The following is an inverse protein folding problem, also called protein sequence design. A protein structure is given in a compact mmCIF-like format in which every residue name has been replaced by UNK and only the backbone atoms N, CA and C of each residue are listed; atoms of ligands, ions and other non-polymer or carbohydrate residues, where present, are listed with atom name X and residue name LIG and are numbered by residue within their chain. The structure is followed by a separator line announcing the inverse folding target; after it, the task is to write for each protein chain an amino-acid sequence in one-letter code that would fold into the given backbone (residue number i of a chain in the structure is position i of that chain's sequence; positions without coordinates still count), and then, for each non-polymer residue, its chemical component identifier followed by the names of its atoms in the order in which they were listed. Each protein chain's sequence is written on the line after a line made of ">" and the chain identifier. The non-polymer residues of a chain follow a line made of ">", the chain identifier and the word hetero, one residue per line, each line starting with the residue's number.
data_IF_391175126476
#
_entry.id   IF_391175126476
#
_cell.length_a   1.000
_cell.length_b   1.000
_cell.length_c   1.000
_cell.angle_alpha   90.00
_cell.angle_beta   90.00
_cell.angle_gamma   90.00
#
_symmetry.space_group_name_H-M   'P 1'
#
loop_
_entity.id
_entity.type
_entity.pdbx_description
1 polymer ?
#
# COMPACT_ATOMS: atom_id res chain seq x y z
N UNK A 1 67.90 -29.57 5.78
CA UNK A 1 67.04 -27.98 5.55
C UNK A 1 65.89 -28.19 4.72
N UNK A 2 64.66 -28.29 5.66
CA UNK A 2 63.83 -26.89 5.74
C UNK A 2 63.23 -26.48 4.79
N UNK A 3 62.09 -26.50 5.02
CA UNK A 3 61.07 -25.04 3.71
C UNK A 3 60.24 -25.82 2.95
N UNK A 4 59.23 -25.43 2.53
CA UNK A 4 57.98 -24.69 2.57
C UNK A 4 57.75 -24.47 1.68
N UNK A 5 56.25 -24.73 1.69
CA UNK A 5 54.70 -24.24 0.72
C UNK A 5 53.96 -25.59 0.00
N UNK A 6 52.29 -25.61 1.23
CA UNK A 6 51.69 -25.03 1.43
C UNK A 6 50.45 -25.76 0.59
N UNK A 7 49.84 -26.92 0.75
CA UNK A 7 48.77 -27.22 0.25
C UNK A 7 47.51 -26.10 0.94
N UNK A 8 46.71 -25.70 0.59
CA UNK A 8 45.36 -24.97 0.86
C UNK A 8 44.51 -26.31 0.93
N UNK A 9 43.98 -26.06 2.28
CA UNK A 9 43.15 -27.18 3.08
C UNK A 9 41.39 -26.41 3.06
N UNK A 10 41.41 -27.05 1.80
CA UNK A 10 39.55 -26.72 1.95
C UNK A 10 39.23 -26.85 2.93
N UNK A 11 38.66 -26.12 4.00
CA UNK A 11 37.93 -26.49 5.40
C UNK A 11 36.49 -26.47 4.46
N UNK A 12 35.45 -27.04 4.71
CA UNK A 12 34.09 -27.14 4.50
C UNK A 12 33.41 -26.22 5.77
N UNK A 13 33.29 -25.16 5.04
CA UNK A 13 32.26 -23.76 5.74
C UNK A 13 30.92 -24.46 6.59
N UNK A 14 30.80 -25.35 7.47
CA UNK A 14 29.61 -25.86 8.77
C UNK A 14 29.12 -24.43 8.68
N UNK A 15 27.98 -23.61 7.85
CA UNK A 15 26.87 -23.26 8.33
C UNK A 15 26.18 -23.76 9.84
N UNK A 16 26.49 -23.71 10.91
CA UNK A 16 25.55 -23.79 12.24
C UNK A 16 24.42 -23.11 11.90
N UNK A 17 23.42 -23.54 11.52
CA UNK A 17 21.70 -22.74 11.96
C UNK A 17 21.75 -22.98 13.01
N UNK A 18 21.80 -21.92 13.63
CA UNK A 18 21.47 -21.06 14.68
C UNK A 18 20.21 -20.42 14.28
N UNK A 19 19.23 -21.18 13.74
CA UNK A 19 17.93 -20.48 13.94
C UNK A 19 16.96 -20.66 15.24
N UNK A 20 17.46 -19.42 15.77
CA UNK A 20 16.60 -18.75 16.66
C UNK A 20 15.27 -18.65 16.14
N UNK A 21 14.43 -19.20 16.44
CA UNK A 21 12.95 -19.63 16.31
C UNK A 21 12.27 -18.34 16.95
N UNK A 22 12.28 -16.96 15.85
CA UNK A 22 11.73 -15.92 16.60
C UNK A 22 10.35 -16.55 17.07
N UNK A 23 9.93 -16.96 18.17
CA UNK A 23 8.54 -17.06 18.56
C UNK A 23 7.73 -15.69 17.98
N UNK A 24 7.32 -16.69 16.63
CA UNK A 24 5.92 -16.11 15.79
C UNK A 24 4.83 -15.52 17.10
N UNK A 25 5.10 -14.49 17.89
CA UNK A 25 3.91 -14.02 18.50
C UNK A 25 2.50 -14.08 18.20
N UNK A 26 1.65 -14.92 18.25
CA UNK A 26 0.25 -15.28 17.56
C UNK A 26 0.06 -13.88 17.22
N UNK A 27 0.02 -13.03 15.85
CA UNK A 27 -0.13 -11.88 15.70
C UNK A 27 -1.69 -11.62 15.81
N UNK A 28 -2.17 -11.40 17.34
CA UNK A 28 -3.70 -11.23 17.88
C UNK A 28 -3.69 -10.25 16.79
N UNK A 29 -4.68 -10.89 15.62
CA UNK A 29 -5.12 -10.02 14.91
C UNK A 29 -6.31 -9.03 15.10
N UNK A 30 -5.92 -7.61 15.32
CA UNK A 30 -5.92 -6.71 15.66
C UNK A 30 -8.11 -6.32 15.06
N UNK A 31 -8.77 -6.22 15.69
CA UNK A 31 -10.07 -5.35 14.74
C UNK A 31 -9.37 -3.73 14.19
N UNK A 32 -9.41 -4.23 13.23
CA UNK A 32 -9.60 -2.73 12.39
C UNK A 32 -10.16 -1.76 12.96
N UNK A 33 -9.95 -0.53 13.32
CA UNK A 33 -10.76 0.58 13.79
C UNK A 33 -10.63 1.88 13.09
N UNK A 34 -12.04 2.12 12.42
CA UNK A 34 -11.71 4.00 12.00
C UNK A 34 -11.08 5.05 12.77
N UNK A 35 -11.25 5.85 13.03
CA UNK A 35 -11.39 7.43 13.67
C UNK A 35 -12.65 7.52 14.37
N UNK A 36 -12.88 8.23 15.65
CA UNK A 36 -14.61 8.65 15.93
C UNK A 36 -15.16 9.44 14.64
N UNK A 37 -16.15 8.62 14.21
CA UNK A 37 -16.96 10.01 13.20
C UNK A 37 -16.59 9.58 12.09
N UNK A 38 -15.61 8.64 11.64
CA UNK A 38 -15.03 8.33 10.14
C UNK A 38 -15.17 7.14 10.04
N UNK A 39 -14.98 6.97 8.70
CA UNK A 39 -15.55 5.32 8.05
C UNK A 39 -13.89 4.91 7.34
N UNK A 40 -13.81 3.76 7.18
CA UNK A 40 -12.37 3.24 6.13
C UNK A 40 -12.77 4.07 5.42
N UNK A 41 -11.37 4.11 4.61
CA UNK A 41 -11.37 4.93 2.97
C UNK A 41 -11.62 6.67 3.56
N UNK A 42 -12.35 7.10 4.25
CA UNK A 42 -12.51 8.45 4.48
C UNK A 42 -10.99 9.82 4.77
N UNK A 43 -11.15 10.34 3.74
CA UNK A 43 -9.63 11.44 3.46
C UNK A 43 -8.89 11.86 4.50
N UNK A 44 -8.21 11.76 5.43
CA UNK A 44 -7.78 12.75 6.34
C UNK A 44 -6.65 13.84 5.94
N UNK A 45 -5.89 13.60 4.71
CA UNK A 45 -4.99 14.47 4.07
C UNK A 45 -5.53 14.30 2.63
N UNK A 46 -5.81 15.63 2.03
CA UNK A 46 -6.58 15.41 0.61
C UNK A 46 -5.47 15.88 -0.16
N UNK A 47 -5.61 15.90 -1.23
CA UNK A 47 -4.76 15.91 -2.85
C UNK A 47 -4.75 17.64 -2.89
N UNK A 48 -3.68 18.36 -3.83
CA UNK A 48 -4.33 19.86 -4.17
C UNK A 48 -4.65 19.25 -5.13
N UNK A 49 -5.59 20.64 -6.04
CA UNK A 49 -6.90 20.16 -7.00
C UNK A 49 -5.90 20.56 -8.41
N UNK A 50 -4.37 20.85 -8.26
CA UNK A 50 -3.27 20.44 -9.22
C UNK A 50 -1.63 20.47 -9.10
N UNK A 51 -1.42 19.52 -10.14
CA UNK A 51 0.04 19.32 -9.90
C UNK A 51 0.61 19.39 -11.56
N UNK A 52 1.75 19.76 -11.48
CA UNK A 52 2.52 19.73 -12.74
C UNK A 52 3.47 18.09 -12.56
N UNK A 53 3.35 17.90 -13.87
CA UNK A 53 4.29 16.64 -14.40
C UNK A 53 5.82 16.46 -13.51
N UNK A 54 6.06 15.36 -13.51
CA UNK A 54 7.20 15.45 -12.16
C UNK A 54 7.17 15.73 -10.63
N UNK A 55 5.91 16.54 -10.03
CA UNK A 55 5.43 16.51 -8.79
C UNK A 55 4.71 15.15 -8.12
N UNK A 56 4.85 15.11 -6.97
CA UNK A 56 4.10 13.96 -5.92
C UNK A 56 2.45 14.19 -5.67
N UNK A 57 1.77 13.45 -6.50
CA UNK A 57 0.12 13.33 -5.89
C UNK A 57 0.46 12.74 -4.54
N UNK A 58 -0.09 12.86 -3.54
CA UNK A 58 -0.10 12.48 -2.18
C UNK A 58 -1.30 12.66 -1.66
N UNK A 59 -2.01 11.28 -1.14
CA UNK A 59 -3.45 11.13 -0.68
C UNK A 59 -3.67 10.45 0.86
N UNK A 60 -3.87 10.99 1.63
CA UNK A 60 -3.74 9.75 2.81
C UNK A 60 -5.54 9.66 3.07
N UNK A 61 -5.58 8.47 3.47
CA UNK A 61 -6.62 7.59 3.58
C UNK A 61 -7.23 7.31 5.60
N UNK A 62 -8.01 7.31 6.03
CA UNK A 62 -8.01 5.86 6.58
C UNK A 62 -7.82 4.50 6.34
N UNK A 63 -6.88 3.75 6.70
CA UNK A 63 -6.83 2.72 6.39
C UNK A 63 -7.28 1.07 6.96
N UNK A 64 -6.91 0.05 6.68
CA UNK A 64 -7.12 -1.07 7.56
C UNK A 64 -5.95 -1.83 7.18
N UNK A 65 -5.72 -2.93 7.75
CA UNK A 65 -4.17 -3.81 8.08
C UNK A 65 -4.49 -4.21 6.38
N UNK A 66 -3.42 -4.30 5.62
CA UNK A 66 -3.62 -5.11 4.39
C UNK A 66 -3.33 -6.29 4.33
N UNK A 67 -2.79 -6.94 5.38
CA UNK A 67 -3.11 -8.06 5.56
C UNK A 67 -4.34 -9.18 4.97
N UNK A 68 -4.79 -8.41 5.38
CA UNK A 68 -6.68 -8.83 5.59
C UNK A 68 -7.33 -8.82 3.63
N UNK A 69 -6.30 -7.47 2.57
CA UNK A 69 -6.75 -8.09 1.53
C UNK A 69 -5.90 -9.04 0.93
N UNK A 70 -4.68 -9.24 1.26
CA UNK A 70 -3.67 -10.24 1.02
C UNK A 70 -4.10 -11.45 1.22
N UNK A 71 -4.81 -11.88 1.94
CA UNK A 71 -5.37 -13.34 2.09
C UNK A 71 -6.56 -13.31 1.71
N UNK A 72 -7.46 -12.29 0.77
CA UNK A 72 -8.24 -12.46 0.09
C UNK A 72 -7.86 -12.71 -1.22
N UNK A 73 -7.95 -13.47 -1.91
CA UNK A 73 -7.41 -14.11 -3.41
C UNK A 73 -7.74 -13.57 -4.46
N UNK A 74 -9.31 -12.77 -4.57
CA UNK A 74 -9.65 -12.09 -5.42
C UNK A 74 -9.51 -10.61 -5.36
N UNK A 75 -8.56 -10.01 -4.62
CA UNK A 75 -8.07 -8.61 -4.51
C UNK A 75 -6.98 -8.42 -5.65
N UNK A 76 -6.97 -7.75 -6.51
CA UNK A 76 -5.85 -7.72 -7.73
C UNK A 76 -5.32 -6.07 -7.47
N UNK A 77 -5.58 -5.01 -6.60
CA UNK A 77 -4.84 -3.66 -6.32
C UNK A 77 -5.29 -3.10 -5.17
N UNK A 78 -4.29 -2.69 -4.49
CA UNK A 78 -4.58 -1.66 -3.22
C UNK A 78 -4.85 -0.26 -3.72
N UNK A 79 -4.28 0.19 -4.96
CA UNK A 79 -4.55 1.65 -5.58
C UNK A 79 -4.87 1.60 -7.36
N UNK A 80 -5.68 2.58 -7.42
CA UNK A 80 -5.14 3.26 -8.87
C UNK A 80 -5.27 4.86 -9.10
N UNK A 81 -4.75 4.58 -9.94
CA UNK A 81 -4.74 5.91 -10.13
C UNK A 81 -5.86 5.80 -11.59
N UNK A 82 -6.43 6.87 -12.12
CA UNK A 82 -7.45 7.23 -12.86
C UNK A 82 -7.53 8.34 -13.80
N UNK A 83 -7.24 8.67 -14.63
CA UNK A 83 -7.38 9.57 -15.87
C UNK A 83 -8.96 9.65 -16.63
N UNK A 84 -9.69 10.65 -16.22
CA UNK A 84 -10.79 11.23 -17.22
C UNK A 84 -11.00 11.05 -18.93
N UNK A 85 -11.49 10.71 -19.10
CA UNK A 85 -11.76 10.11 -20.78
C UNK A 85 -12.86 11.33 -21.00
N UNK A 86 -12.90 12.18 -22.13
CA UNK A 86 -14.03 13.31 -21.92
C UNK A 86 -14.61 12.67 -23.22
N UNK A 87 -13.66 11.92 -24.41
CA UNK A 87 -14.64 11.38 -25.68
C UNK A 87 -15.29 10.06 -24.96
N UNK A 88 -15.36 9.22 -24.20
CA UNK A 88 -16.22 8.33 -23.61
C UNK A 88 -16.62 8.15 -22.19
N UNK A 89 -16.22 9.66 -21.58
CA UNK A 89 -17.47 10.24 -20.26
C UNK A 89 -17.02 8.69 -19.18
N UNK A 90 -15.86 8.32 -19.40
CA UNK A 90 -15.41 7.46 -18.53
C UNK A 90 -13.68 7.88 -17.81
N UNK A 91 -13.78 7.08 -16.28
CA UNK A 91 -12.51 7.06 -16.03
C UNK A 91 -11.88 5.47 -16.30
N UNK A 92 -10.55 5.81 -16.56
CA UNK A 92 -9.67 4.64 -17.00
C UNK A 92 -8.19 4.92 -16.49
N UNK A 93 -8.34 3.45 -16.05
CA UNK A 93 -7.20 3.32 -14.76
C UNK A 93 -5.71 3.20 -15.73
N UNK A 94 -5.05 4.19 -15.41
CA UNK A 94 -3.50 4.13 -15.85
C UNK A 94 -2.26 4.01 -14.94
N UNK A 95 -2.59 3.59 -13.99
CA UNK A 95 -1.49 3.14 -13.03
C UNK A 95 -2.30 2.61 -11.96
N UNK A 96 -1.79 1.18 -11.59
CA UNK A 96 -1.87 0.37 -10.18
C UNK A 96 -1.16 0.42 -9.38
N UNK A 97 -1.09 0.06 -8.19
CA UNK A 97 -0.03 -0.24 -7.17
C UNK A 97 1.24 -1.69 -7.59
N UNK A 98 1.18 -2.19 -9.01
CA UNK A 98 2.17 -2.58 -9.47
C UNK A 98 2.96 -1.79 -10.13
N UNK A 99 2.77 -0.49 -10.50
CA UNK A 99 3.29 0.49 -11.13
C UNK A 99 4.41 0.90 -10.32
N UNK A 100 5.59 1.23 -11.16
CA UNK A 100 6.65 2.08 -10.54
C UNK A 100 6.43 3.66 -10.02
N UNK A 101 5.66 4.04 -10.66
CA UNK A 101 5.44 5.35 -10.04
C UNK A 101 4.24 5.60 -9.11
N UNK A 102 3.85 4.46 -8.45
CA UNK A 102 3.22 4.84 -7.79
C UNK A 102 3.73 3.58 -6.60
N UNK A 103 2.88 4.17 -4.69
CA UNK A 103 3.39 3.98 -3.64
C UNK A 103 2.26 3.69 -2.63
N UNK A 104 2.72 2.72 -2.41
CA UNK A 104 1.68 2.00 -1.16
C UNK A 104 1.95 2.39 0.08
N UNK A 105 2.03 3.45 0.93
CA UNK A 105 2.32 2.95 2.71
C UNK A 105 1.23 2.96 3.10
N UNK A 106 1.42 1.60 4.31
CA UNK A 106 0.26 1.40 5.41
C UNK A 106 1.22 1.87 6.51
N UNK A 107 0.57 2.88 7.31
CA UNK A 107 1.03 3.01 9.01
C UNK A 107 0.07 2.72 10.13
N UNK A 108 0.83 1.51 10.69
CA UNK A 108 -0.02 1.25 12.04
C UNK A 108 0.07 2.75 12.90
N UNK A 109 -1.25 2.62 13.58
CA UNK A 109 -1.54 3.31 14.86
C UNK A 109 -2.10 2.64 15.87
N UNK A 110 -2.56 3.30 17.21
CA UNK A 110 -3.10 2.56 18.15
C UNK A 110 -3.93 2.04 18.24
N UNK A 111 -4.83 0.85 18.88
CA UNK A 111 -6.32 0.39 19.34
C UNK A 111 -6.71 0.36 18.23
N UNK A 112 -6.01 -0.28 16.90
CA UNK A 112 -6.75 -0.62 15.49
C UNK A 112 -6.65 0.27 14.41
N UNK A 113 -6.32 1.82 14.77
CA UNK A 113 -6.05 2.67 13.82
C UNK A 113 -5.30 2.79 12.89
N UNK A 114 -5.29 2.60 11.32
CA UNK A 114 -4.31 2.60 10.72
C UNK A 114 -4.59 3.99 9.41
N UNK A 115 -3.53 4.49 8.72
CA UNK A 115 -3.35 5.10 7.92
C UNK A 115 -3.08 4.58 6.68
N UNK A 116 -3.88 4.72 5.14
CA UNK A 116 -3.19 4.43 4.34
C UNK A 116 -2.94 5.75 3.22
N UNK A 117 -1.55 6.04 2.92
CA UNK A 117 -1.03 6.91 1.92
C UNK A 117 -0.53 6.08 0.51
N UNK A 118 -1.04 6.90 -0.09
CA UNK A 118 -1.11 6.75 -1.45
C UNK A 118 -0.69 8.00 -2.28
N UNK A 119 1.33 7.51 -2.88
CA UNK A 119 1.38 8.37 -3.83
C UNK A 119 1.43 8.38 -5.39
N UNK A 120 1.42 9.00 -5.95
CA UNK A 120 2.18 8.94 -7.46
C UNK A 120 2.54 10.20 -7.77
N UNK A 121 4.05 9.48 -8.54
CA UNK A 121 5.00 10.20 -9.07
C UNK A 121 4.89 10.56 -10.15
N UNK A 122 4.26 11.40 -10.59
CA UNK A 122 3.59 11.78 -11.77
C UNK A 122 4.56 11.23 -12.91
N UNK A 123 4.88 11.07 -14.33
CA UNK A 123 5.96 11.02 -14.51
C UNK A 123 5.96 12.19 -16.13
N UNK A 124 7.05 12.56 -16.41
CA UNK A 124 7.31 13.29 -17.43
C UNK A 124 6.61 13.40 -18.47
N UNK A 125 6.34 12.02 -18.73
CA UNK A 125 5.78 11.47 -19.71
C UNK A 125 4.10 11.52 -19.57
N UNK A 126 3.64 11.63 -18.19
CA UNK A 126 1.83 11.84 -17.96
C UNK A 126 1.08 13.09 -19.16
N UNK A 127 0.56 12.71 -19.33
CA UNK A 127 -0.82 13.48 -20.38
C UNK A 127 -1.20 14.56 -19.49
N UNK A 128 -1.63 15.81 -19.82
CA UNK A 128 -2.61 16.48 -18.96
C UNK A 128 -3.74 16.37 -19.20
N UNK A 129 -4.56 16.74 -18.21
CA UNK A 129 -6.05 16.39 -17.96
C UNK A 129 -6.52 15.94 -16.14
N UNK A 130 -7.93 15.34 -16.36
CA UNK A 130 -8.23 15.25 -14.91
C UNK A 130 -7.84 14.25 -13.96
N UNK A 131 -7.48 13.91 -13.00
CA UNK A 131 -6.89 12.32 -12.88
C UNK A 131 -7.91 12.50 -11.02
N UNK A 132 -7.80 10.60 -10.42
CA UNK A 132 -8.03 10.40 -9.24
C UNK A 132 -7.67 9.22 -8.80
N UNK A 133 -7.44 9.38 -7.53
CA UNK A 133 -6.28 8.61 -6.92
C UNK A 133 -8.04 7.02 -6.41
N UNK A 134 -7.67 6.36 -5.84
CA UNK A 134 -8.80 5.03 -5.46
C UNK A 134 -8.02 4.43 -4.66
N UNK A 135 -8.50 4.06 -3.61
CA UNK A 135 -7.75 3.20 -2.67
C UNK A 135 -8.27 1.92 -2.20
N UNK A 136 -8.65 0.87 -2.36
CA UNK A 136 -9.16 -0.68 -2.32
C UNK A 136 -8.01 -1.55 -0.59
N UNK A 137 -9.31 -1.51 0.55
CA UNK A 137 -8.98 -2.45 1.21
C UNK A 137 -10.21 -3.30 1.83
N UNK A 138 -9.27 -3.79 2.67
CA UNK A 138 -10.56 -4.81 3.78
C UNK A 138 -10.37 -4.40 4.93
N UNK A 139 -11.24 -4.48 5.96
CA UNK A 139 -11.10 -3.90 7.49
C UNK A 139 -11.95 -4.69 8.06
N UNK A 140 -11.08 -5.75 8.89
CA UNK A 140 -11.36 -7.13 9.81
C UNK A 140 -11.95 -6.01 10.88
N UNK A 141 -13.26 -7.10 11.46
CA UNK A 141 -14.38 -6.48 12.10
C UNK A 141 -14.69 -7.76 13.24
N UNK A 142 -14.92 -7.74 14.38
CA UNK A 142 -15.09 -8.44 15.16
C UNK A 142 -16.00 -7.99 16.26
N UNK A 143 -17.52 -8.27 16.28
CA UNK A 143 -18.76 -7.98 17.42
C UNK A 143 -18.40 -9.35 18.49
N UNK A 144 -18.81 -8.86 19.22
CA UNK A 144 -18.88 -9.69 20.75
C UNK A 144 -19.60 -10.79 20.33
N UNK A 145 -18.61 -12.22 20.72
CA UNK A 145 -18.98 -13.55 20.51
C UNK A 145 -19.44 -13.84 19.27
N UNK A 146 -18.83 -13.42 18.44
CA UNK A 146 -19.02 -13.42 16.76
C UNK A 146 -17.66 -13.59 16.35
N UNK A 147 -17.27 -14.72 15.26
CA UNK A 147 -16.77 -14.70 14.58
C UNK A 147 -16.18 -13.57 13.86
N UNK A 148 -14.87 -13.53 13.69
CA UNK A 148 -14.44 -12.42 12.77
C UNK A 148 -14.90 -12.71 11.33
N UNK A 149 -15.27 -10.90 10.76
CA UNK A 149 -15.26 -10.85 9.02
C UNK A 149 -14.40 -10.10 8.84
N UNK A 150 -14.30 -10.24 7.31
CA UNK A 150 -13.16 -9.35 6.68
C UNK A 150 -14.30 -9.20 5.56
N UNK A 151 -14.26 -7.23 5.74
CA UNK A 151 -15.51 -6.35 4.54
C UNK A 151 -13.75 -5.75 3.69
N UNK A 152 -14.64 -5.94 2.10
CA UNK A 152 -14.31 -4.92 1.74
C UNK A 152 -14.80 -3.33 1.51
N UNK A 153 -13.94 -2.67 1.15
CA UNK A 153 -14.36 -0.74 0.87
C UNK A 153 -13.34 -0.58 -0.08
N UNK A 154 -13.62 0.58 -0.71
CA UNK A 154 -13.32 1.68 -1.49
C UNK A 154 -13.45 3.01 -1.47
N UNK A 155 -12.77 3.80 -1.57
CA UNK A 155 -12.36 4.84 -1.63
C UNK A 155 -11.97 5.98 -2.67
N UNK A 156 -12.47 7.24 -2.93
CA UNK A 156 -11.87 8.02 -4.52
C UNK A 156 -11.32 9.42 -3.99
N UNK A 157 -10.49 9.73 -4.01
CA UNK A 157 -9.96 11.23 -3.88
C UNK A 157 -10.90 11.87 -4.31
N UNK A 158 -10.89 13.45 -3.90
CA UNK A 158 -11.23 14.32 -4.77
C UNK A 158 -10.14 14.48 -6.20
N UNK A 159 -10.74 15.08 -7.73
CA UNK A 159 -10.19 14.71 -8.92
C UNK A 159 -9.42 16.17 -8.49
N UNK A 160 -8.16 15.90 -9.47
CA UNK A 160 -7.16 17.21 -9.49
C UNK A 160 -6.25 17.19 -10.66
N UNK A 161 -6.01 18.42 -11.64
CA UNK A 161 -5.31 18.71 -12.36
C UNK A 161 -4.50 18.02 -12.61
N UNK A 162 -3.91 17.63 -13.70
CA UNK A 162 -2.20 17.49 -14.30
C UNK A 162 -2.23 18.16 -15.53
N UNK A 163 -1.00 19.16 -15.03
CA UNK A 163 -0.39 19.90 -16.34
C UNK A 163 1.27 19.65 -16.72
N UNK A 164 1.65 19.72 -17.81
CA UNK A 164 3.19 20.34 -18.60
C UNK A 164 4.05 21.13 -17.92
N UNK A 165 3.09 22.22 -17.68
CA UNK A 165 3.98 23.15 -17.15
C UNK A 165 3.35 24.43 -16.63
#
# INVERSE_FOLDING_TARGET
>A
MRRHLQFMDHTPCLLTSSSTEALLRPLLRIVDRPPMGKNFGDVLQPLNSKYRVGEVAEVTFVGANPKNSAENRTHQTFLTVEKYEDASSSWQVVHNDASWETRFYWHKGLLGHSNATIQWHIPDTAKPGIYRIRYFGHNRKQDFLKPAVILSFESTSSDFEVVTT
#
